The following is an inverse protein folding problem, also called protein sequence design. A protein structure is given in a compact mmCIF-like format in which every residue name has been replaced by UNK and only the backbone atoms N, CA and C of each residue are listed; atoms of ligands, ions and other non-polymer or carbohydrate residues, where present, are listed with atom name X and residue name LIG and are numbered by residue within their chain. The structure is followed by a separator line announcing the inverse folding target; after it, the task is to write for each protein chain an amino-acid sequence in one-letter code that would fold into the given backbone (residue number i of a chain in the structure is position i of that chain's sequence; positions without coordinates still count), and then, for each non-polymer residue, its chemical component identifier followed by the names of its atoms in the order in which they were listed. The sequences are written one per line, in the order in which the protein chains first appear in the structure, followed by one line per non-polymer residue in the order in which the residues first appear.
data_IF_009259050592
#
_entry.id   IF_009259050592
#
_cell.length_a   1.000
_cell.length_b   1.000
_cell.length_c   1.000
_cell.angle_alpha   90.00
_cell.angle_beta   90.00
_cell.angle_gamma   90.00
#
_symmetry.space_group_name_H-M   'P 1'
#
loop_
_entity.id
_entity.type
_entity.pdbx_description
1 polymer ?
#
# COMPACT_ATOMS: atom_id res chain seq x y z
N UNK A 1 20.58 15.76 12.53
CA UNK A 1 19.52 16.21 12.04
C UNK A 1 18.06 15.58 12.79
N UNK A 2 17.08 16.03 13.20
CA UNK A 2 16.15 15.46 14.02
C UNK A 2 14.39 15.43 13.14
N UNK A 3 14.09 14.46 13.72
CA UNK A 3 12.32 14.82 12.93
C UNK A 3 11.71 15.28 14.78
N UNK A 4 10.95 16.42 14.40
CA UNK A 4 10.39 16.57 15.41
C UNK A 4 8.66 15.83 15.16
N UNK A 5 9.05 14.66 16.31
CA UNK A 5 8.04 14.00 16.21
C UNK A 5 6.85 14.25 16.42
N UNK A 6 7.15 15.28 17.63
CA UNK A 6 5.65 16.28 18.67
C UNK A 6 4.80 16.95 17.51
N UNK A 7 5.59 17.49 16.19
CA UNK A 7 5.09 17.93 15.06
C UNK A 7 4.09 17.37 14.15
N UNK A 8 4.46 16.09 13.93
CA UNK A 8 3.98 15.15 13.06
C UNK A 8 2.78 14.80 12.99
N UNK A 9 2.12 15.33 11.84
CA UNK A 9 0.48 15.27 11.80
C UNK A 9 0.23 14.37 10.51
N UNK A 10 -0.79 13.49 10.64
CA UNK A 10 -1.53 12.35 9.38
C UNK A 10 -2.99 13.00 9.19
N UNK A 11 -3.13 13.30 7.86
CA UNK A 11 -4.40 13.27 7.47
C UNK A 11 -4.65 12.48 6.37
N UNK A 12 -6.02 11.89 6.41
CA UNK A 12 -6.69 11.43 5.10
C UNK A 12 -7.23 12.40 4.62
N UNK A 13 -6.70 12.47 3.09
CA UNK A 13 -6.90 13.36 2.17
C UNK A 13 -8.11 12.53 1.46
N UNK A 14 -8.16 11.54 1.40
CA UNK A 14 -8.71 10.66 0.33
C UNK A 14 -9.06 9.12 0.78
N UNK A 15 -10.63 8.65 1.23
CA UNK A 15 -10.74 7.27 1.29
C UNK A 15 -11.28 6.56 -0.05
N UNK A 16 -10.92 5.18 0.18
CA UNK A 16 -11.49 4.16 -0.86
C UNK A 16 -13.17 4.34 -0.82
N UNK A 17 -13.57 4.40 -2.24
CA UNK A 17 -14.61 4.81 -2.58
C UNK A 17 -15.53 4.09 -3.51
N UNK A 18 -15.06 3.89 -4.56
CA UNK A 18 -15.83 3.28 -5.86
C UNK A 18 -14.92 1.82 -5.91
N UNK A 19 -15.41 0.84 -4.84
CA UNK A 19 -15.72 -0.55 -4.77
C UNK A 19 -16.36 -1.18 -6.16
N UNK A 20 -15.62 -2.32 -6.94
CA UNK A 20 -16.00 -2.47 -7.73
C UNK A 20 -15.34 -3.77 -8.18
N UNK A 21 -16.33 -4.88 -9.15
CA UNK A 21 -15.51 -5.84 -9.74
C UNK A 21 -15.64 -5.99 -11.31
N UNK A 22 -14.80 -6.07 -12.04
CA UNK A 22 -14.98 -5.98 -13.50
C UNK A 22 -14.67 -7.03 -14.56
N UNK A 23 -14.93 -7.57 -15.19
CA UNK A 23 -14.53 -8.83 -16.08
C UNK A 23 -13.41 -8.54 -16.94
N UNK A 24 -12.18 -9.00 -16.81
CA UNK A 24 -11.45 -8.66 -17.72
C UNK A 24 -9.94 -9.96 -17.84
N UNK A 25 -10.02 -10.05 -19.15
CA UNK A 25 -8.57 -11.10 -19.34
C UNK A 25 -8.99 -12.45 -18.66
N UNK A 26 -10.56 -12.91 -18.42
CA UNK A 26 -10.76 -14.27 -17.65
C UNK A 26 -10.32 -14.14 -16.35
N UNK A 27 -10.16 -12.93 -15.63
CA UNK A 27 -10.63 -12.88 -14.42
C UNK A 27 -11.35 -11.80 -14.15
N UNK A 28 -12.20 -11.70 -12.75
CA UNK A 28 -12.98 -10.42 -12.12
C UNK A 28 -12.09 -10.29 -11.12
N UNK A 29 -11.97 -8.71 -11.97
CA UNK A 29 -11.12 -7.63 -11.06
C UNK A 29 -11.31 -6.91 -9.93
N UNK A 30 -11.38 -7.36 -8.97
CA UNK A 30 -12.04 -6.27 -7.51
C UNK A 30 -11.24 -5.75 -7.78
N UNK A 31 -11.19 -4.36 -7.73
CA UNK A 31 -10.77 -2.78 -7.50
C UNK A 31 -11.26 -1.61 -6.93
N UNK A 32 -10.64 -0.80 -5.69
CA UNK A 32 -11.01 0.39 -5.80
C UNK A 32 -10.24 1.12 -6.04
N UNK A 33 -10.64 2.42 -5.45
CA UNK A 33 -10.41 3.72 -5.32
C UNK A 33 -9.14 4.05 -4.68
N UNK A 34 -8.11 4.78 -4.59
CA UNK A 34 -6.83 4.74 -3.84
C UNK A 34 -7.19 5.48 -2.69
N UNK A 35 -6.62 5.01 -1.53
CA UNK A 35 -6.39 5.97 -0.28
C UNK A 35 -5.64 6.55 -0.29
N UNK A 36 -5.44 7.57 -0.27
CA UNK A 36 -4.56 8.69 -0.04
C UNK A 36 -4.27 9.33 1.20
N UNK A 37 -3.25 9.37 2.33
CA UNK A 37 -2.50 10.03 3.35
C UNK A 37 -1.53 10.87 3.08
N UNK A 38 -1.68 12.12 3.73
CA UNK A 38 -0.77 12.80 3.88
C UNK A 38 -0.18 13.39 5.82
N UNK A 39 1.43 13.46 5.56
CA UNK A 39 1.84 13.60 6.73
C UNK A 39 2.60 14.98 6.52
N UNK A 40 2.37 15.87 7.46
CA UNK A 40 3.14 17.00 7.80
C UNK A 40 3.63 16.86 9.31
N UNK A 41 5.95 16.91 9.15
CA UNK A 41 6.25 17.22 10.19
C UNK A 41 7.45 18.38 9.46
N UNK A 42 7.99 18.62 11.03
CA UNK A 42 9.41 19.49 11.25
C UNK A 42 10.50 18.89 11.29
N UNK A 43 11.43 19.30 10.96
CA UNK A 43 13.24 18.90 10.82
C UNK A 43 13.94 19.96 11.17
N UNK A 44 14.47 19.25 12.70
CA UNK A 44 15.15 20.18 13.82
C UNK A 44 16.87 20.32 13.16
N UNK A 45 17.31 20.86 13.37
CA UNK A 45 19.27 20.34 13.26
C UNK A 45 19.47 19.73 15.30
N UNK A 46 20.33 18.72 14.67
CA UNK A 46 20.86 18.46 15.99
C UNK A 46 21.30 19.19 17.06
N UNK A 47 20.38 19.13 18.32
CA UNK A 47 20.79 20.30 19.67
C UNK A 47 22.32 19.84 19.58
N UNK A 48 23.26 18.75 19.68
CA UNK A 48 24.61 18.54 19.37
C UNK A 48 25.73 20.03 18.60
N UNK A 49 25.01 20.28 17.48
CA UNK A 49 25.74 21.79 16.66
C UNK A 49 25.37 22.68 17.12
N UNK A 50 26.11 22.92 18.43
CA UNK A 50 26.33 24.57 18.71
C UNK A 50 27.25 25.64 17.39
N UNK A 51 26.38 26.35 16.80
CA UNK A 51 26.70 27.04 15.66
C UNK A 51 27.60 27.72 16.38
N UNK A 52 29.16 27.66 15.72
CA UNK A 52 29.72 28.48 16.16
C UNK A 52 29.67 30.08 15.12
N UNK A 53 29.70 31.16 15.74
CA UNK A 53 29.41 32.27 14.93
C UNK A 53 29.79 32.41 13.51
N UNK A 54 31.25 32.28 13.28
CA UNK A 54 31.61 32.13 12.23
C UNK A 54 31.87 31.16 11.15
N UNK A 55 31.08 30.04 11.67
CA UNK A 55 30.89 28.50 10.63
C UNK A 55 30.27 29.17 9.58
N UNK A 56 30.96 29.52 8.76
CA UNK A 56 30.23 29.34 6.83
C UNK A 56 30.21 28.37 6.63
N UNK A 57 28.92 27.33 6.97
CA UNK A 57 28.24 26.13 6.29
C UNK A 57 28.77 25.02 5.88
N UNK A 58 29.16 24.57 7.10
CA UNK A 58 29.30 22.74 7.70
C UNK A 58 27.69 22.57 6.48
N UNK A 59 26.85 22.84 5.25
CA UNK A 59 27.28 21.86 4.06
C UNK A 59 26.82 21.06 4.59
N UNK A 60 26.84 20.37 5.50
CA UNK A 60 25.47 18.76 5.30
C UNK A 60 24.24 19.14 4.26
N UNK A 61 24.29 18.92 3.00
CA UNK A 61 22.95 19.06 2.66
C UNK A 61 22.34 17.60 3.15
N UNK A 62 20.84 17.87 3.31
CA UNK A 62 20.32 17.01 3.67
C UNK A 62 20.05 16.08 2.62
N UNK A 63 20.38 15.72 1.10
CA UNK A 63 20.80 14.96 0.52
C UNK A 63 22.50 13.94 1.05
N UNK A 64 23.17 14.20 1.76
CA UNK A 64 24.33 14.05 2.33
C UNK A 64 23.50 13.37 3.80
N UNK A 65 22.70 13.60 3.72
CA UNK A 65 22.20 12.53 5.62
C UNK A 65 21.95 11.63 5.43
N UNK A 66 21.91 10.82 6.17
CA UNK A 66 22.20 9.18 6.28
C UNK A 66 20.71 8.71 6.19
N UNK A 67 19.88 9.42 7.06
CA UNK A 67 18.50 9.14 7.48
C UNK A 67 17.31 9.83 6.19
N UNK A 68 16.96 8.78 6.00
CA UNK A 68 15.34 8.96 5.49
C UNK A 68 13.97 9.10 6.18
N UNK A 69 12.74 9.64 5.61
CA UNK A 69 12.17 9.73 5.86
C UNK A 69 11.36 8.97 5.03
N UNK A 70 9.61 8.57 5.00
CA UNK A 70 9.09 8.15 4.72
C UNK A 70 7.82 7.01 4.88
N UNK A 71 6.92 6.61 4.20
CA UNK A 71 5.75 5.42 4.66
C UNK A 71 6.52 3.93 4.17
N UNK A 72 6.28 3.22 5.38
CA UNK A 72 6.30 1.60 4.83
C UNK A 72 5.45 0.73 5.42
N UNK A 73 4.90 0.12 4.70
CA UNK A 73 3.60 -0.94 4.93
C UNK A 73 3.95 -2.53 4.62
N UNK A 74 3.08 -2.88 5.85
CA UNK A 74 2.64 -4.84 6.05
C UNK A 74 1.49 -4.61 5.48
N UNK A 75 0.94 -5.79 4.95
CA UNK A 75 0.02 -6.49 4.25
C UNK A 75 0.02 -7.71 5.80
N UNK A 76 -0.58 -7.37 6.68
CA UNK A 76 -1.17 -8.19 7.86
C UNK A 76 -2.14 -9.25 7.92
N UNK A 77 -3.15 -8.74 7.03
CA UNK A 77 -4.30 -10.01 6.94
C UNK A 77 -4.33 -10.33 5.22
N UNK A 78 -4.97 -11.46 4.55
CA UNK A 78 -5.53 -11.99 3.30
C UNK A 78 -6.25 -12.47 3.93
N UNK A 79 -8.05 -12.25 3.50
CA UNK A 79 -8.86 -13.44 3.31
C UNK A 79 -9.74 -13.61 1.47
N UNK A 80 -9.55 -14.89 1.04
CA UNK A 80 -9.72 -14.31 -0.38
C UNK A 80 -10.56 -15.98 -0.83
N UNK A 81 -11.70 -16.12 -0.77
CA UNK A 81 -12.98 -17.14 -1.42
C UNK A 81 -13.34 -16.72 -2.56
N UNK A 82 -13.81 -17.58 -3.56
CA UNK A 82 -14.45 -17.87 -4.43
C UNK A 82 -15.31 -19.11 -4.65
N UNK A 83 -16.60 -18.98 -4.83
CA UNK A 83 -17.86 -19.90 -4.63
C UNK A 83 -17.99 -20.15 -6.75
N UNK A 84 -17.29 -21.23 -7.01
CA UNK A 84 -17.82 -21.16 -8.38
C UNK A 84 -19.16 -22.31 -8.67
N UNK A 85 -19.82 -21.72 -9.86
CA UNK A 85 -21.00 -22.64 -10.14
C UNK A 85 -20.94 -23.51 -11.31
N UNK A 86 -21.57 -24.83 -12.00
CA UNK A 86 -21.55 -25.11 -13.40
C UNK A 86 -22.80 -24.18 -13.67
N UNK A 87 -23.46 -24.31 -15.11
CA UNK A 87 -25.19 -24.00 -15.71
C UNK A 87 -25.62 -24.64 -15.06
N UNK A 88 -25.48 -26.03 -14.77
CA UNK A 88 -26.67 -27.41 -14.97
C UNK A 88 -26.34 -27.82 -13.28
N UNK A 89 -27.05 -28.55 -12.61
CA UNK A 89 -26.70 -29.08 -11.61
C UNK A 89 -26.00 -30.49 -11.87
N UNK A 90 -25.75 -30.88 -12.78
CA UNK A 90 -24.74 -32.08 -13.01
C UNK A 90 -23.73 -31.29 -13.41
N UNK A 91 -23.18 -30.05 -13.30
CA UNK A 91 -21.83 -29.96 -13.98
C UNK A 91 -21.12 -29.24 -12.35
N UNK A 92 -21.92 -29.39 -11.35
CA UNK A 92 -20.99 -29.35 -9.83
C UNK A 92 -20.73 -27.94 -10.03
N UNK A 93 -20.48 -27.76 -8.45
CA UNK A 93 -19.54 -26.69 -7.96
C UNK A 93 -18.28 -26.99 -7.18
N UNK A 94 -17.59 -25.86 -7.06
CA UNK A 94 -16.02 -25.79 -6.63
C UNK A 94 -16.38 -24.38 -5.22
N UNK A 95 -15.63 -24.59 -4.45
CA UNK A 95 -15.08 -23.38 -3.81
C UNK A 95 -13.67 -23.38 -3.49
N UNK A 96 -13.12 -22.39 -3.71
CA UNK A 96 -11.76 -21.77 -3.55
C UNK A 96 -11.37 -21.14 -2.48
N UNK A 97 -10.60 -21.42 -1.60
CA UNK A 97 -9.68 -20.69 -0.79
C UNK A 97 -8.34 -20.35 -1.30
N UNK A 98 -8.15 -18.68 -1.80
CA UNK A 98 -6.93 -18.93 -2.13
C UNK A 98 -6.18 -18.30 -1.24
N UNK A 99 -6.37 -17.90 -0.11
CA UNK A 99 -5.85 -17.32 0.76
C UNK A 99 -5.33 -18.48 2.09
N UNK A 100 -6.43 -19.27 2.22
CA UNK A 100 -5.85 -20.64 3.27
C UNK A 100 -4.17 -20.88 2.72
N UNK A 101 -4.10 -21.26 1.60
CA UNK A 101 -2.83 -21.76 0.54
C UNK A 101 -1.24 -20.77 0.85
N UNK A 102 -1.40 -19.36 1.17
CA UNK A 102 -0.05 -18.49 1.73
C UNK A 102 0.76 -19.53 2.25
N UNK A 103 1.83 -19.17 2.17
CA UNK A 103 2.80 -19.96 3.05
C UNK A 103 3.24 -18.92 4.09
N UNK A 104 3.02 -17.10 3.65
CA UNK A 104 3.25 -16.31 4.74
C UNK A 104 1.97 -15.60 4.78
N UNK A 105 1.37 -15.33 6.45
CA UNK A 105 0.38 -14.59 6.67
C UNK A 105 0.46 -13.09 6.83
N UNK A 106 1.86 -12.50 7.09
CA UNK A 106 2.14 -11.62 6.92
C UNK A 106 2.95 -10.95 6.30
N UNK A 107 3.94 -10.21 5.60
CA UNK A 107 4.53 -10.01 4.59
C UNK A 107 4.51 -7.97 4.20
N UNK A 108 6.02 -7.83 3.56
CA UNK A 108 5.84 -6.37 3.93
C UNK A 108 5.65 -5.86 2.66
N UNK A 109 4.70 -4.69 2.09
CA UNK A 109 4.24 -4.56 0.76
C UNK A 109 5.12 -2.81 -0.18
N UNK A 110 6.14 -3.73 -0.72
CA UNK A 110 7.04 -2.80 -1.43
C UNK A 110 7.19 -3.10 -2.90
N UNK A 111 7.75 -2.09 -3.50
CA UNK A 111 7.84 -2.85 -5.20
C UNK A 111 9.39 -2.73 -4.94
N UNK A 112 9.77 -4.24 -5.20
CA UNK A 112 10.69 -4.49 -5.68
C UNK A 112 11.48 -4.24 -6.94
N UNK A 113 11.37 -3.39 -7.48
CA UNK A 113 11.84 -3.29 -8.86
C UNK A 113 12.49 -1.75 -8.84
N UNK A 114 11.69 -1.07 -7.58
CA UNK A 114 12.12 0.41 -6.92
C UNK A 114 13.82 0.19 -6.28
N UNK A 115 14.09 -1.10 -5.65
CA UNK A 115 15.19 -1.47 -5.19
C UNK A 115 14.89 -0.69 -3.88
N UNK A 116 14.11 -0.41 -3.60
CA UNK A 116 13.49 0.66 -2.13
C UNK A 116 12.34 -0.11 -1.64
N UNK A 117 12.37 -0.06 -0.19
CA UNK A 117 12.01 -0.90 0.65
C UNK A 117 10.98 0.60 1.50
N UNK A 118 10.53 1.40 0.37
CA UNK A 118 9.33 2.85 1.06
C UNK A 118 8.68 2.12 0.14
N UNK A 119 7.44 2.69 0.34
CA UNK A 119 5.80 2.96 -0.25
C UNK A 119 6.25 4.18 -1.16
N UNK A 120 6.73 4.13 -2.24
CA UNK A 120 6.84 5.69 -2.64
C UNK A 120 5.84 6.37 -3.25
N UNK A 121 5.51 7.64 -3.10
CA UNK A 121 4.42 8.62 -3.60
C UNK A 121 5.59 9.44 -4.99
N UNK A 122 7.08 9.31 -5.39
CA UNK A 122 8.00 10.00 -6.24
C UNK A 122 8.49 8.82 -7.20
N UNK A 123 8.34 9.14 -8.49
CA UNK A 123 9.00 7.99 -9.26
C UNK A 123 10.41 8.22 -9.25
N UNK A 124 11.04 9.35 -8.34
CA UNK A 124 12.77 9.41 -8.14
C UNK A 124 13.51 8.64 -6.76
N UNK A 125 14.00 7.69 -7.23
CA UNK A 125 15.03 6.84 -5.83
C UNK A 125 15.58 7.54 -4.93
N UNK A 126 15.72 9.43 -5.44
CA UNK A 126 16.39 10.47 -4.82
C UNK A 126 15.33 11.19 -4.20
N UNK A 127 13.91 10.74 -4.36
CA UNK A 127 12.63 11.50 -3.95
C UNK A 127 12.81 10.99 -2.14
N UNK A 128 12.97 10.07 -1.62
CA UNK A 128 12.85 9.87 0.27
C UNK A 128 12.85 11.35 0.33
N UNK A 129 12.36 12.25 0.59
CA UNK A 129 12.21 13.82 0.57
C UNK A 129 13.05 14.60 1.80
N UNK A 130 14.19 14.46 1.37
CA UNK A 130 15.32 15.17 2.24
C UNK A 130 15.94 15.97 1.11
N UNK A 131 15.36 16.95 0.22
CA UNK A 131 15.55 18.04 -0.06
C UNK A 131 15.07 19.12 0.20
N UNK A 132 15.39 19.55 1.40
CA UNK A 132 14.65 21.13 1.80
C UNK A 132 15.25 22.10 0.88
N UNK A 133 14.53 23.02 0.80
CA UNK A 133 15.26 24.37 0.22
C UNK A 133 16.58 24.77 0.54
N UNK A 134 17.73 24.57 -0.04
CA UNK A 134 19.03 24.87 0.15
C UNK A 134 19.47 26.13 0.37
N UNK A 135 18.48 27.45 0.41
CA UNK A 135 18.98 28.73 0.83
C UNK A 135 18.10 28.69 2.47
N UNK A 136 17.34 27.83 2.92
CA UNK A 136 16.74 27.67 4.55
C UNK A 136 17.32 27.04 5.16
N UNK A 137 17.57 27.39 6.21
CA UNK A 137 18.12 26.85 7.57
C UNK A 137 17.14 26.18 8.36
N UNK A 138 17.66 24.83 8.92
CA UNK A 138 16.07 24.43 9.09
C UNK A 138 15.98 25.38 10.44
N UNK A 139 14.78 25.23 11.19
CA UNK A 139 13.63 24.22 11.00
C UNK A 139 12.93 23.76 9.73
N UNK A 140 12.64 22.58 8.65
CA UNK A 140 12.24 22.54 7.71
C UNK A 140 11.00 21.69 7.86
N UNK A 141 9.97 22.49 7.34
CA UNK A 141 8.76 21.67 7.04
C UNK A 141 8.78 21.15 5.94
N UNK A 142 8.64 19.69 6.38
CA UNK A 142 8.20 18.35 5.41
C UNK A 142 6.40 18.32 5.06
N UNK A 143 6.16 17.94 4.01
CA UNK A 143 5.20 16.97 3.76
C UNK A 143 5.39 15.30 2.88
N UNK A 144 4.51 14.91 3.07
CA UNK A 144 5.01 13.63 2.56
C UNK A 144 3.87 13.02 2.01
N UNK A 145 3.57 11.81 1.10
CA UNK A 145 2.32 11.59 1.22
C UNK A 145 2.42 9.89 0.83
N UNK A 146 1.26 9.19 1.17
CA UNK A 146 1.27 7.78 0.81
C UNK A 146 -0.39 7.39 0.10
N UNK A 147 0.07 6.63 -1.21
CA UNK A 147 -1.33 6.42 -2.00
C UNK A 147 -1.26 5.08 -2.61
N UNK A 148 -1.72 3.98 -2.29
CA UNK A 148 -2.21 2.82 -2.48
C UNK A 148 -3.65 2.60 -2.78
N UNK A 149 -4.08 1.29 -4.06
CA UNK A 149 -5.13 1.21 -4.55
C UNK A 149 -4.75 -0.32 -4.25
N UNK A 150 -5.49 -0.64 -3.12
CA UNK A 150 -5.06 -2.15 -3.36
C UNK A 150 -6.39 -2.93 -4.22
N UNK A 151 -5.85 -3.48 -5.16
CA UNK A 151 -6.84 -4.54 -5.90
C UNK A 151 -6.87 -6.12 -5.88
N UNK A 152 -7.58 -6.97 -6.10
CA UNK A 152 -7.52 -8.56 -6.53
C UNK A 152 -8.37 -9.27 -7.23
N UNK A 153 -7.39 -10.19 -8.07
CA UNK A 153 -8.12 -10.89 -9.38
C UNK A 153 -8.60 -12.06 -8.56
N UNK A 154 -9.41 -12.90 -9.67
CA UNK A 154 -10.36 -14.25 -9.21
C UNK A 154 -10.81 -14.46 -10.92
N UNK A 155 -10.38 -15.84 -10.77
CA UNK A 155 -10.74 -16.40 -12.30
C UNK A 155 -11.98 -16.36 -12.76
N UNK A 156 -12.53 -16.18 -14.05
CA UNK A 156 -13.84 -15.63 -13.53
C UNK A 156 -14.28 -17.31 -14.49
N UNK A 157 -13.91 -18.35 -14.71
CA UNK A 157 -14.50 -19.84 -14.22
C UNK A 157 -12.77 -20.69 -14.11
N UNK A 158 -13.50 -21.46 -13.53
CA UNK A 158 -11.91 -23.13 -13.47
C UNK A 158 -13.02 -24.18 -13.54
N UNK A 159 -11.76 -24.78 -14.01
CA UNK A 159 -12.10 -26.31 -14.36
C UNK A 159 -12.99 -26.99 -13.53
N UNK A 160 -13.79 -27.94 -13.64
CA UNK A 160 -14.12 -29.08 -12.16
C UNK A 160 -13.71 -30.25 -12.84
N UNK A 161 -12.35 -30.68 -11.85
CA UNK A 161 -11.86 -31.98 -12.91
C UNK A 161 -12.74 -33.38 -12.30
N UNK A 162 -13.90 -32.96 -11.68
CA UNK A 162 -14.24 -34.20 -11.44
C UNK A 162 -15.60 -34.75 -12.32
N UNK A 163 -16.18 -33.60 -13.04
CA UNK A 163 -17.20 -33.54 -14.07
C UNK A 163 -16.43 -33.05 -15.29
N UNK A 164 -15.34 -32.67 -15.50
CA UNK A 164 -14.77 -31.81 -16.54
C UNK A 164 -14.97 -30.78 -17.17
N UNK A 165 -16.48 -30.24 -16.63
CA UNK A 165 -17.07 -29.19 -17.08
C UNK A 165 -16.59 -27.54 -16.38
N UNK A 166 -16.76 -26.20 -17.23
CA UNK A 166 -16.12 -25.47 -16.29
C UNK A 166 -17.57 -24.82 -15.23
N UNK A 167 -17.06 -24.73 -14.10
CA UNK A 167 -17.86 -23.68 -13.33
C UNK A 167 -17.02 -22.10 -13.23
N UNK A 168 -18.36 -21.28 -13.40
CA UNK A 168 -18.22 -19.97 -13.25
C UNK A 168 -18.59 -19.29 -11.87
N UNK A 169 -17.42 -18.05 -11.70
CA UNK A 169 -17.30 -17.63 -10.72
C UNK A 169 -19.45 -16.68 -10.18
N UNK A 170 -19.55 -17.67 -9.01
CA UNK A 170 -20.48 -17.06 -8.45
C UNK A 170 -20.80 -16.13 -7.40
N UNK A 171 -20.13 -16.23 -6.45
CA UNK A 171 -19.50 -15.19 -5.35
C UNK A 171 -18.30 -15.55 -5.13
N UNK A 172 -17.73 -13.82 -4.59
CA UNK A 172 -16.37 -13.88 -4.06
C UNK A 172 -16.17 -13.03 -2.92
N UNK A 173 -14.90 -13.46 -2.25
CA UNK A 173 -14.48 -12.33 -1.14
C UNK A 173 -13.54 -12.54 -0.49
N UNK A 174 -13.19 -11.09 -1.06
CA UNK A 174 -11.43 -10.64 -0.55
C UNK A 174 -11.37 -9.54 0.31
N UNK A 175 -11.04 -10.12 1.52
CA UNK A 175 -10.48 -8.95 2.47
C UNK A 175 -8.90 -8.84 2.74
N UNK A 176 -8.52 -7.19 2.51
CA UNK A 176 -6.84 -7.16 2.47
C UNK A 176 -6.86 -6.15 3.98
N UNK A 177 -5.77 -6.55 4.61
CA UNK A 177 -5.81 -5.46 5.99
C UNK A 177 -4.10 -5.14 5.96
N UNK A 178 -3.66 -3.50 6.17
CA UNK A 178 -2.94 -3.42 5.85
C UNK A 178 -2.22 -2.37 7.85
N UNK A 179 -1.07 -2.48 7.56
CA UNK A 179 -0.40 -1.69 8.83
C UNK A 179 0.80 -0.60 7.69
N UNK A 180 0.61 0.76 7.83
CA UNK A 180 1.42 1.64 7.24
C UNK A 180 1.97 2.16 8.76
N UNK A 181 3.53 2.58 8.21
CA UNK A 181 4.10 3.64 9.26
C UNK A 181 5.02 4.91 8.48
N UNK A 182 4.64 5.95 9.41
CA UNK A 182 5.81 6.82 9.12
C UNK A 182 6.87 6.65 9.71
N UNK A 183 8.33 6.39 9.02
CA UNK A 183 9.43 5.71 9.15
C UNK A 183 10.43 6.83 9.16
N UNK A 184 11.39 6.64 10.41
CA UNK A 184 12.83 7.57 10.25
C UNK A 184 13.82 6.16 9.71
N UNK A 185 14.30 6.16 9.15
CA UNK A 185 15.37 5.51 8.82
C UNK A 185 16.72 5.59 8.44
N UNK A 186 17.74 5.48 9.60
CA UNK A 186 19.30 5.87 9.04
C UNK A 186 20.21 4.55 9.60
N UNK A 187 20.62 4.42 8.79
CA UNK A 187 22.08 3.52 8.78
C UNK A 187 21.58 1.70 8.80
N UNK A 188 20.30 1.82 8.09
CA UNK A 188 19.60 0.15 8.13
C UNK A 188 18.78 0.14 10.08
N UNK A 189 18.15 0.84 10.93
CA UNK A 189 17.81 1.29 12.10
C UNK A 189 17.21 2.42 11.10
N UNK A 190 15.57 1.45 11.57
CA UNK A 190 14.49 1.90 11.45
C UNK A 190 13.54 2.80 12.63
N UNK A 191 12.90 3.56 12.94
CA UNK A 191 12.24 4.45 13.99
C UNK A 191 10.89 4.76 13.22
N UNK A 192 9.52 4.08 13.96
CA UNK A 192 8.31 4.57 13.69
C UNK A 192 7.95 5.23 14.53
N UNK A 193 7.53 6.55 13.78
CA UNK A 193 6.99 7.81 14.20
C UNK A 193 5.53 7.76 14.72
N UNK A 194 5.04 7.11 13.87
CA UNK A 194 3.63 7.26 13.51
C UNK A 194 2.93 6.08 12.88
N UNK A 195 1.73 5.47 13.01
CA UNK A 195 1.56 4.01 12.38
C UNK A 195 -0.73 4.41 12.55
N UNK A 196 -1.04 3.27 11.22
CA UNK A 196 -2.52 3.18 11.44
C UNK A 196 -2.93 2.32 10.33
N UNK A 197 -3.72 1.15 11.12
CA UNK A 197 -4.16 0.06 10.25
C UNK A 197 -5.05 0.60 9.05
N UNK A 198 -5.03 -0.38 8.20
CA UNK A 198 -6.56 -0.18 7.67
C UNK A 198 -7.33 -1.42 6.33
N UNK A 199 -8.14 -1.14 6.22
CA UNK A 199 -8.35 -2.37 4.99
C UNK A 199 -9.48 -2.30 4.14
N UNK A 200 -9.36 -3.06 3.15
CA UNK A 200 -10.18 -3.21 2.09
C UNK A 200 -10.83 -4.76 1.62
N UNK A 201 -12.09 -4.31 1.65
CA UNK A 201 -12.79 -5.49 1.57
C UNK A 201 -14.03 -5.65 0.31
N UNK A 202 -13.78 -6.39 -0.32
CA UNK A 202 -14.72 -6.71 -1.41
C UNK A 202 -15.80 -8.00 -1.22
N UNK A 203 -17.00 -7.93 -1.72
CA UNK A 203 -17.66 -9.14 -1.55
C UNK A 203 -18.62 -8.71 -2.68
N UNK A 204 -18.37 -9.50 -3.69
CA UNK A 204 -19.01 -9.73 -4.77
C UNK A 204 -19.92 -10.75 -4.93
N UNK A 205 -21.15 -10.58 -5.76
CA UNK A 205 -21.63 -11.74 -6.64
C UNK A 205 -22.34 -11.23 -7.99
N UNK A 206 -22.10 -12.59 -8.89
CA UNK A 206 -22.36 -12.18 -10.21
C UNK A 206 -24.27 -11.72 -9.76
N UNK A 207 -24.53 -10.90 -10.68
CA UNK A 207 -25.61 -10.60 -10.97
C UNK A 207 -26.68 -11.47 -11.73
N UNK A 208 -26.17 -11.95 -12.71
CA UNK A 208 -27.03 -12.92 -12.92
C UNK A 208 -27.07 -14.22 -12.70
N UNK A 209 -27.93 -15.06 -12.57
CA UNK A 209 -28.29 -16.92 -12.01
C UNK A 209 -27.86 -17.81 -13.02
N UNK A 210 -27.61 -17.04 -14.01
CA UNK A 210 -27.09 -18.17 -15.18
C UNK A 210 -25.70 -17.45 -15.32
N UNK A 211 -24.98 -18.26 -15.02
CA UNK A 211 -23.02 -18.01 -14.75
C UNK A 211 -22.12 -18.02 -15.85
N UNK A 212 -23.22 -18.60 -17.31
CA UNK A 212 -22.40 -18.37 -18.16
C UNK A 212 -22.22 -17.29 -19.48
N UNK A 213 -22.81 -16.33 -18.78
CA UNK A 213 -22.92 -14.76 -19.55
C UNK A 213 -21.87 -14.32 -20.09
N UNK A 214 -21.51 -13.76 -20.96
CA UNK A 214 -20.27 -13.49 -21.11
C UNK A 214 -20.33 -11.62 -20.82
N UNK A 215 -21.24 -10.78 -20.47
CA UNK A 215 -21.20 -9.50 -19.81
C UNK A 215 -21.76 -9.96 -18.07
N UNK A 216 -21.54 -10.91 -17.83
CA UNK A 216 -22.02 -11.04 -16.32
C UNK A 216 -20.93 -9.87 -15.30
N UNK A 217 -22.28 -8.81 -15.02
CA UNK A 217 -21.74 -8.03 -14.01
C UNK A 217 -21.39 -8.79 -12.82
N UNK A 218 -21.04 -7.81 -11.69
CA UNK A 218 -20.79 -8.23 -10.10
C UNK A 218 -21.44 -7.03 -9.60
N UNK A 219 -22.19 -7.57 -8.20
CA UNK A 219 -23.05 -6.84 -7.24
C UNK A 219 -21.96 -6.71 -6.45
N UNK A 220 -21.81 -5.41 -5.79
CA UNK A 220 -21.25 -5.44 -4.11
C UNK A 220 -22.44 -6.31 -3.42
N UNK A 221 -21.72 -6.66 -2.44
CA UNK A 221 -23.00 -7.58 -1.62
C UNK A 221 -22.26 -6.40 0.11
N UNK A 222 -23.50 -6.63 0.78
CA UNK A 222 -23.14 -5.91 2.37
C UNK A 222 -21.89 -6.16 3.22
N UNK A 223 -21.17 -5.75 3.92
CA UNK A 223 -19.72 -6.02 4.12
C UNK A 223 -18.72 -6.02 3.34
N UNK A 224 -19.01 -5.24 1.94
CA UNK A 224 -17.59 -4.46 1.09
C UNK A 224 -17.74 -2.90 1.44
N UNK A 225 -16.40 -2.50 1.50
CA UNK A 225 -15.74 -1.43 1.90
C UNK A 225 -14.39 -1.41 2.14
N UNK A 226 -14.38 -0.13 3.55
CA UNK A 226 -13.19 0.35 3.55
C UNK A 226 -13.29 0.37 5.20
N UNK A 227 -11.99 0.33 5.88
CA UNK A 227 -11.71 0.94 7.42
C UNK A 227 -10.27 1.54 7.49
N UNK A 228 -10.22 2.22 8.17
CA UNK A 228 -8.94 3.22 8.75
C UNK A 228 -9.18 3.35 10.71
N UNK A 229 -8.29 2.95 10.88
CA UNK A 229 -7.73 3.36 12.92
C UNK A 229 -7.60 4.84 12.48
N UNK A 230 -7.35 5.70 13.73
CA UNK A 230 -6.87 6.45 13.77
C UNK A 230 -5.59 6.19 13.78
N UNK A 231 -4.97 7.48 13.64
CA UNK A 231 -3.68 7.70 13.90
C UNK A 231 -2.54 7.29 15.30
N UNK A 232 -2.06 6.42 15.70
CA UNK A 232 -1.39 6.35 16.70
C UNK A 232 0.04 6.84 16.71
N UNK A 233 0.49 7.68 18.00
CA UNK A 233 2.06 7.49 17.90
C UNK A 233 2.96 6.44 18.20
N UNK A 234 3.97 6.49 17.87
CA UNK A 234 5.19 4.96 17.93
C UNK A 234 4.85 4.09 16.57
N UNK A 235 5.42 3.05 16.85
CA UNK A 235 5.34 2.16 16.01
C UNK A 235 4.31 1.25 16.33
N UNK A 236 4.33 0.15 15.57
CA UNK A 236 3.15 -0.77 15.93
C UNK A 236 3.38 -1.50 17.19
N UNK A 237 2.42 -1.62 18.24
CA UNK A 237 2.28 -2.69 19.70
C UNK A 237 3.01 -3.86 19.15
N UNK A 238 2.39 -4.68 17.88
CA UNK A 238 2.26 -5.67 17.56
C UNK A 238 3.81 -6.34 17.11
N UNK A 239 4.95 -7.04 17.74
CA UNK A 239 6.09 -7.47 17.69
C UNK A 239 6.28 -7.81 15.98
N UNK A 240 5.02 -8.86 15.89
CA UNK A 240 5.36 -9.40 14.19
C UNK A 240 5.44 -8.25 13.36
N UNK A 241 4.49 -7.61 13.33
CA UNK A 241 4.42 -6.13 12.55
C UNK A 241 5.99 -5.72 12.32
N UNK A 242 6.35 -5.21 13.75
CA UNK A 242 7.82 -4.64 14.08
C UNK A 242 8.85 -5.20 13.66
N UNK A 243 8.82 -6.80 13.59
CA UNK A 243 10.06 -7.40 12.65
C UNK A 243 10.07 -7.50 11.68
N UNK A 244 8.91 -7.63 10.56
CA UNK A 244 8.82 -7.58 9.15
C UNK A 244 8.75 -5.74 8.98
N UNK A 245 8.61 -5.11 9.44
CA UNK A 245 9.09 -3.67 9.31
C UNK A 245 10.68 -3.53 9.32
N UNK A 246 10.94 -4.21 10.21
CA UNK A 246 12.93 -3.65 10.69
C UNK A 246 13.64 -4.75 9.56
N UNK A 247 13.05 -5.80 9.16
CA UNK A 247 14.14 -7.23 8.98
C UNK A 247 13.86 -6.90 7.36
N UNK A 248 14.09 -5.95 7.00
CA UNK A 248 14.11 -6.01 5.33
C UNK A 248 14.51 -7.06 4.57
N UNK A 249 15.54 -7.85 4.84
CA UNK A 249 16.67 -8.16 4.07
C UNK A 249 15.86 -9.81 4.19
N UNK A 250 15.09 -10.24 5.20
CA UNK A 250 14.52 -11.30 5.62
C UNK A 250 13.13 -11.51 5.31
N UNK A 251 12.21 -10.63 4.88
CA UNK A 251 11.21 -10.20 5.04
C UNK A 251 10.48 -10.54 3.08
N UNK A 252 9.66 -11.52 2.80
CA UNK A 252 9.69 -11.59 1.31
C UNK A 252 8.24 -10.45 0.99
N UNK A 253 8.27 -10.05 -0.14
CA UNK A 253 7.40 -9.16 -0.39
C UNK A 253 6.00 -9.82 -0.62
N UNK A 254 4.40 -8.94 -0.17
CA UNK A 254 3.54 -9.04 -0.15
C UNK A 254 3.28 -9.93 -1.97
N UNK A 255 3.83 -9.20 -2.76
CA UNK A 255 3.53 -9.73 -4.19
C UNK A 255 4.62 -10.99 -4.65
N UNK A 256 5.25 -11.50 -3.75
CA UNK A 256 6.22 -12.44 -3.69
C UNK A 256 5.20 -13.60 -3.48
N UNK A 257 4.82 -13.58 -2.17
CA UNK A 257 4.25 -14.09 -1.76
C UNK A 257 3.08 -14.74 -2.17
N UNK A 258 2.06 -13.95 -3.07
CA UNK A 258 0.82 -14.04 -3.84
C UNK A 258 0.84 -15.09 -4.82
N UNK A 259 2.48 -14.87 -5.72
CA UNK A 259 2.80 -16.04 -6.62
C UNK A 259 4.10 -15.25 -7.43
N UNK A 260 4.95 -16.41 -7.86
CA UNK A 260 6.40 -15.49 -8.64
C UNK A 260 6.19 -14.55 -9.76
N UNK A 261 6.85 -13.31 -9.10
CA UNK A 261 6.96 -12.18 -9.88
C UNK A 261 6.18 -11.33 -11.00
N UNK A 262 5.62 -11.01 -10.62
CA UNK A 262 5.00 -9.80 -11.25
C UNK A 262 4.78 -8.32 -10.68
N UNK A 263 5.52 -7.10 -11.41
CA UNK A 263 5.28 -5.96 -10.46
C UNK A 263 4.83 -5.34 -9.85
N UNK A 264 5.05 -5.21 -8.10
CA UNK A 264 4.45 -4.31 -7.49
C UNK A 264 3.87 -3.03 -8.18
N UNK A 265 2.53 -2.68 -7.98
CA UNK A 265 1.74 -1.01 -8.58
C UNK A 265 2.20 -0.41 -7.40
N UNK A 266 2.64 -0.30 -6.90
CA UNK A 266 2.39 0.51 -5.29
C UNK A 266 2.42 2.22 -5.55
N UNK A 267 1.83 2.45 -6.45
CA UNK A 267 1.64 4.00 -6.97
C UNK A 267 0.48 3.93 -7.20
N UNK A 268 -0.79 4.43 -6.86
CA UNK A 268 -2.00 4.85 -7.46
C UNK A 268 -1.60 5.36 -8.66
N UNK A 269 -2.20 4.90 -10.22
CA UNK A 269 -2.04 5.54 -11.39
C UNK A 269 -2.26 6.81 -11.47
N UNK A 270 -3.56 7.31 -10.81
CA UNK A 270 -4.41 8.25 -10.96
C UNK A 270 -3.51 9.75 -9.68
N UNK A 271 -2.60 9.08 -8.77
CA UNK A 271 -2.48 9.61 -8.12
C UNK A 271 -2.03 11.10 -8.47
N UNK A 272 -2.76 12.21 -8.40
CA UNK A 272 -2.87 13.86 -8.79
C UNK A 272 -1.61 14.28 -7.60
N UNK A 273 -0.19 14.56 -7.67
CA UNK A 273 0.01 15.59 -6.98
C UNK A 273 -1.26 16.74 -6.75
N UNK A 274 -2.21 17.07 -6.16
CA UNK A 274 -2.42 17.88 -6.12
C UNK A 274 -2.02 19.36 -6.71
N UNK A 275 -2.14 20.28 -7.86
CA UNK A 275 -1.43 20.87 -8.48
C UNK A 275 -0.57 21.72 -7.78
N UNK A 276 0.75 21.02 -7.09
CA UNK A 276 1.92 21.92 -6.24
C UNK A 276 2.00 23.42 -7.65
N UNK A 277 1.41 24.53 -7.33
CA UNK A 277 1.71 25.29 -7.97
C UNK A 277 3.96 26.05 -7.54
N UNK A 278 4.16 24.84 -8.34
CA UNK A 278 5.19 25.49 -8.99
C UNK A 278 5.41 25.40 -10.48
N UNK A 279 5.17 26.53 -11.37
CA UNK A 279 5.65 26.86 -12.48
C UNK A 279 6.96 26.55 -13.04
N UNK A 280 8.03 26.45 -12.03
CA UNK A 280 9.16 26.49 -12.18
C UNK A 280 10.18 25.08 -12.68
N UNK A 281 9.27 24.26 -12.54
CA UNK A 281 9.50 22.58 -13.07
C UNK A 281 9.35 22.43 -15.09
N UNK A 282 8.97 23.54 -15.63
CA UNK A 282 8.85 23.55 -17.00
C UNK A 282 9.74 24.16 -17.64
N UNK A 283 11.25 24.77 -16.67
CA UNK A 283 12.24 25.70 -17.69
C UNK A 283 13.33 24.65 -17.04
N UNK A 284 13.99 23.49 -17.15
CA UNK A 284 15.01 22.90 -17.67
C UNK A 284 14.93 21.12 -18.60
#
# INVERSE_FOLDING_TARGET
MRVDDAQIQLRVDRKPAHFRAEASGGAVQMVASPLQVSARCQVEPDFSYRIAPDDFMSRTSPRDASWKLGFMQVQILETAWAYYRGAQSADGCQLNDTAARRSSKVCRDYDRSSGTVWYEGSKSIGDCYGLPDRSRRPPWNLEFYFGDSPDHGMPAKVLNEQTQRYNYLREARCALAFVTTLTEGDQGVHKHHRHFLWSAIWHIQAASTEPQKVNTTFRLLAGSGFWISEFKRGGPIDRRYLDVLNNSSLTPSANEVVEGALVAKSVASDWQRFPLMDRKDKLF
#
